data_IF_401742472355
#
_entry.id   IF_401742472355
#
_cell.length_a   1.000
_cell.length_b   1.000
_cell.length_c   1.000
_cell.angle_alpha   90.00
_cell.angle_beta   90.00
_cell.angle_gamma   90.00
#
_symmetry.space_group_name_H-M   'P 1'
#
loop_
_entity.id
_entity.type
_entity.pdbx_description
1 polymer ?
#
# COMPACT_ATOMS: atom_id res chain seq x y z
N UNK A 1 17.34 -8.71 -13.14
CA UNK A 1 16.05 -7.51 -12.41
C UNK A 1 16.45 -7.82 -10.83
N UNK A 2 16.35 -6.81 -10.24
CA UNK A 2 16.43 -7.18 -8.53
C UNK A 2 15.13 -7.48 -8.17
N UNK A 3 15.51 -8.32 -6.90
CA UNK A 3 14.13 -9.01 -6.25
C UNK A 3 13.02 -7.11 -6.04
N UNK A 4 13.64 -6.46 -5.84
CA UNK A 4 13.22 -5.06 -5.30
C UNK A 4 11.81 -4.31 -6.52
N UNK A 5 12.76 -4.27 -7.20
CA UNK A 5 12.05 -3.86 -8.57
C UNK A 5 10.47 -4.24 -8.92
N UNK A 6 11.15 -5.74 -8.91
CA UNK A 6 9.72 -7.06 -9.21
C UNK A 6 8.30 -6.45 -8.34
N UNK A 7 8.73 -5.94 -6.94
CA UNK A 7 7.81 -5.64 -6.03
C UNK A 7 7.29 -5.10 -6.20
N UNK A 8 7.94 -3.54 -6.54
CA UNK A 8 7.26 -2.49 -6.03
C UNK A 8 6.62 -2.22 -7.73
N UNK A 9 6.85 -3.12 -9.12
CA UNK A 9 6.48 -3.26 -9.72
C UNK A 9 5.31 -3.94 -9.71
N UNK A 10 4.93 -4.61 -9.17
CA UNK A 10 4.00 -5.92 -8.67
C UNK A 10 2.79 -4.38 -7.85
N UNK A 11 3.28 -3.82 -6.63
CA UNK A 11 2.20 -3.26 -5.86
C UNK A 11 1.94 -2.09 -6.57
N UNK A 12 2.91 -1.51 -7.43
CA UNK A 12 1.96 -0.30 -8.68
C UNK A 12 0.83 -1.04 -9.85
N UNK A 13 1.44 -2.07 -10.05
CA UNK A 13 0.28 -2.87 -10.83
C UNK A 13 -0.97 -3.29 -10.58
N UNK A 14 -0.77 -4.12 -9.33
CA UNK A 14 -1.80 -4.07 -8.55
C UNK A 14 -2.72 -3.23 -7.71
N UNK A 15 -2.25 -1.70 -7.54
CA UNK A 15 -2.56 -0.17 -7.07
C UNK A 15 -4.04 -0.40 -8.20
N UNK A 16 -3.03 -0.18 -9.61
CA UNK A 16 -3.63 0.24 -10.39
C UNK A 16 -4.95 -0.25 -11.15
N UNK A 17 -4.44 -1.86 -11.12
CA UNK A 17 -5.87 -3.10 -11.72
C UNK A 17 -6.99 -2.73 -10.24
N UNK A 18 -6.56 -2.28 -9.02
CA UNK A 18 -7.43 -2.30 -7.94
C UNK A 18 -8.44 -0.91 -8.41
N UNK A 19 -7.80 -0.16 -8.78
CA UNK A 19 -8.46 1.22 -8.79
C UNK A 19 -9.45 1.21 -10.04
N UNK A 20 -8.72 0.93 -11.17
CA UNK A 20 -10.28 0.54 -12.49
C UNK A 20 -11.22 -0.38 -11.95
N UNK A 21 -10.95 -1.36 -11.22
CA UNK A 21 -11.98 -2.27 -10.77
C UNK A 21 -13.04 -1.63 -9.96
N UNK A 22 -11.91 -0.92 -9.14
CA UNK A 22 -13.02 -0.32 -8.33
C UNK A 22 -13.84 0.69 -8.87
N UNK A 23 -13.45 1.34 -10.12
CA UNK A 23 -14.21 2.69 -10.75
C UNK A 23 -15.35 1.62 -11.35
N UNK A 24 -15.30 0.79 -11.95
CA UNK A 24 -16.12 -0.55 -12.29
C UNK A 24 -17.59 -0.54 -11.99
N UNK A 25 -17.08 -0.90 -10.34
CA UNK A 25 -18.43 -1.84 -9.28
C UNK A 25 -18.90 -0.83 -8.43
N UNK A 26 -18.11 0.71 -8.16
CA UNK A 26 -18.73 1.75 -7.36
C UNK A 26 -20.11 2.84 -7.69
N UNK A 27 -20.79 2.72 -7.22
CA UNK A 27 -22.69 2.74 -7.31
C UNK A 27 -22.51 3.69 -6.04
N UNK A 28 -22.74 5.31 -6.24
CA UNK A 28 -22.95 6.32 -5.04
C UNK A 28 -21.97 6.58 -3.84
N UNK A 29 -23.15 5.96 -3.24
CA UNK A 29 -21.85 5.98 -1.45
C UNK A 29 -20.88 5.14 -1.69
N UNK A 30 -20.06 4.59 -2.48
CA UNK A 30 -19.11 3.57 -2.86
C UNK A 30 -18.04 4.23 -3.41
N UNK A 31 -18.47 5.38 -4.06
CA UNK A 31 -17.84 6.28 -4.95
C UNK A 31 -17.36 7.33 -3.89
N UNK A 32 -17.83 7.86 -3.05
CA UNK A 32 -17.62 8.53 -2.25
C UNK A 32 -15.86 8.26 -0.99
N UNK A 33 -16.76 6.83 -0.74
CA UNK A 33 -15.41 6.12 0.08
C UNK A 33 -14.70 6.03 -0.78
N UNK A 34 -14.00 5.69 -2.01
CA UNK A 34 -13.25 5.28 -2.77
C UNK A 34 -12.47 6.36 -3.44
N UNK A 35 -13.22 7.86 -3.12
CA UNK A 35 -12.42 8.91 -3.17
C UNK A 35 -11.77 9.66 -2.14
N UNK A 36 -12.34 9.24 -0.68
CA UNK A 36 -11.84 9.68 0.34
C UNK A 36 -10.54 8.90 0.83
N UNK A 37 -10.19 7.54 0.37
CA UNK A 37 -9.37 6.31 0.27
C UNK A 37 -8.03 7.14 -0.78
N UNK A 38 -8.52 7.77 -1.90
CA UNK A 38 -7.37 7.78 -2.76
C UNK A 38 -6.99 9.50 -2.61
N UNK A 39 -7.71 10.17 -1.80
CA UNK A 39 -7.26 11.68 -1.27
C UNK A 39 -6.29 11.33 -0.27
N UNK A 40 -6.97 10.54 0.70
CA UNK A 40 -6.21 10.20 1.89
C UNK A 40 -4.23 9.50 1.93
N UNK A 41 -4.65 8.88 0.34
CA UNK A 41 -3.20 8.49 0.18
C UNK A 41 -2.19 9.13 -0.69
N UNK A 42 -3.45 9.92 -1.22
CA UNK A 42 -2.45 11.04 -1.85
C UNK A 42 -1.40 12.28 -0.76
N UNK A 43 -2.25 12.68 -0.19
CA UNK A 43 -1.72 13.15 1.01
C UNK A 43 -0.70 12.73 1.75
N UNK A 44 -0.40 11.37 1.72
CA UNK A 44 0.75 10.50 2.57
C UNK A 44 1.48 10.47 1.59
N UNK A 45 1.89 10.55 0.33
CA UNK A 45 2.28 10.69 -0.56
C UNK A 45 3.24 11.84 -0.80
N UNK A 46 2.04 12.82 -0.64
CA UNK A 46 2.64 14.67 -0.89
C UNK A 46 3.62 14.36 0.72
N UNK A 47 2.80 14.23 2.00
CA UNK A 47 3.46 14.36 3.05
C UNK A 47 5.04 13.89 3.30
N UNK A 48 5.02 12.27 2.36
CA UNK A 48 6.30 11.34 2.39
C UNK A 48 6.99 12.22 1.42
N UNK A 49 7.05 13.02 0.85
CA UNK A 49 7.74 13.68 -0.63
C UNK A 49 8.20 15.16 0.38
N UNK A 50 7.15 15.12 0.64
CA UNK A 50 7.74 17.07 1.38
C UNK A 50 8.87 16.27 2.77
N UNK A 51 8.58 15.52 3.59
CA UNK A 51 9.48 15.27 4.68
C UNK A 51 10.98 14.46 4.22
N UNK A 52 10.82 13.69 3.10
CA UNK A 52 12.04 13.61 2.20
C UNK A 52 12.80 14.62 1.87
N UNK A 53 12.18 15.59 1.07
CA UNK A 53 13.03 16.01 0.99
C UNK A 53 13.73 17.63 1.95
N UNK A 54 12.60 18.00 2.74
CA UNK A 54 12.95 18.94 4.16
C UNK A 54 14.29 17.62 4.70
N UNK A 55 14.22 16.72 4.92
CA UNK A 55 14.67 15.92 6.01
C UNK A 55 16.46 15.44 5.19
N UNK A 56 15.89 15.29 3.96
CA UNK A 56 17.38 14.90 3.32
C UNK A 56 18.75 14.90 3.75
N UNK A 57 18.87 16.46 3.64
CA UNK A 57 20.23 16.63 4.23
C UNK A 57 20.53 15.83 5.34
N UNK A 58 19.65 16.39 6.56
CA UNK A 58 20.22 15.78 7.78
C UNK A 58 19.85 14.64 7.73
N UNK A 59 19.43 13.86 7.15
CA UNK A 59 19.17 12.19 7.08
C UNK A 59 20.35 11.53 6.25
N UNK A 60 21.01 12.07 5.16
CA UNK A 60 22.01 11.94 4.47
C UNK A 60 23.60 12.37 5.50
N UNK A 61 23.57 13.04 6.05
CA UNK A 61 24.57 13.16 6.92
C UNK A 61 24.94 12.07 8.36
N UNK A 62 23.68 11.81 8.74
CA UNK A 62 23.44 10.72 9.78
C UNK A 62 23.96 9.49 8.81
N UNK A 63 23.28 9.14 8.26
CA UNK A 63 23.43 7.79 7.29
C UNK A 63 24.97 7.74 6.81
N UNK A 64 26.06 8.98 6.49
CA UNK A 64 27.23 9.35 5.90
C UNK A 64 27.94 8.57 7.73
N UNK A 65 27.24 9.44 8.68
CA UNK A 65 28.26 9.18 10.08
C UNK A 65 28.13 7.97 10.13
N UNK A 66 26.90 7.11 10.47
CA UNK A 66 26.43 5.69 10.38
C UNK A 66 27.54 4.88 9.64
N UNK A 67 28.19 4.89 8.68
CA UNK A 67 28.56 4.22 8.22
C UNK A 67 29.80 4.67 8.19
N UNK A 68 30.38 5.59 8.62
CA UNK A 68 32.03 5.90 9.36
C UNK A 68 31.86 5.38 10.51
N UNK A 69 30.85 5.13 11.60
CA UNK A 69 31.33 4.84 12.64
C UNK A 69 31.11 3.22 12.54
N UNK A 70 30.41 2.84 11.87
CA UNK A 70 30.63 1.18 11.61
C UNK A 70 32.03 0.47 10.90
N UNK A 71 32.64 0.88 9.92
CA UNK A 71 33.61 1.53 9.46
C UNK A 71 34.65 1.61 10.63
N UNK A 72 34.55 2.04 11.34
CA UNK A 72 35.53 2.43 12.49
C UNK A 72 35.44 1.51 13.70
N UNK A 73 34.29 0.65 13.83
CA UNK A 73 34.16 0.00 14.75
C UNK A 73 35.43 -1.36 14.76
N UNK A 74 35.25 -1.58 16.30
CA UNK A 74 36.75 -2.32 16.60
C UNK A 74 36.25 -3.85 16.70
N UNK A 75 36.36 -4.27 15.29
CA UNK A 75 36.53 -5.74 15.43
C UNK A 75 37.56 -6.76 16.19
N UNK A 76 37.49 -6.71 16.36
CA UNK A 76 38.72 -8.17 17.25
C UNK A 76 39.46 -8.55 16.08
N UNK A 77 39.46 -9.09 15.11
CA UNK A 77 40.08 -9.54 13.69
C UNK A 77 41.33 -8.63 13.53
N UNK A 78 42.75 -9.41 13.75
CA UNK A 78 43.95 -8.98 13.70
C UNK A 78 44.15 -8.01 12.48
N UNK A 79 43.83 -6.72 12.55
CA UNK A 79 44.22 -6.31 11.07
C UNK A 79 45.96 -6.77 9.78
N UNK A 80 45.38 -7.03 8.60
CA UNK A 80 46.70 -7.81 8.22
C UNK A 80 47.90 -6.09 8.47
N UNK A 81 49.47 -6.81 8.22
CA UNK A 81 50.03 -5.61 9.09
C UNK A 81 50.41 -4.82 7.44
N UNK A 82 49.82 -5.07 6.31
CA UNK A 82 49.62 -4.17 5.24
C UNK A 82 48.42 -3.54 5.16
N UNK A 83 48.08 -2.30 6.13
CA UNK A 83 47.02 -1.74 5.84
C UNK A 83 46.90 -0.56 5.47
N UNK A 84 46.14 -0.76 3.60
CA UNK A 84 45.88 0.24 3.13
C UNK A 84 44.74 1.01 3.73
N UNK A 85 44.28 2.25 3.91
CA UNK A 85 43.99 3.27 4.31
C UNK A 85 42.18 2.76 3.17
N UNK A 86 41.20 2.50 3.92
CA UNK A 86 40.09 1.87 3.21
C UNK A 86 38.91 2.86 2.98
N UNK A 87 39.30 4.06 3.31
CA UNK A 87 38.47 5.24 3.71
C UNK A 87 37.98 6.05 2.27
N UNK A 88 36.87 5.77 1.74
CA UNK A 88 36.40 6.24 0.37
C UNK A 88 35.16 7.08 0.51
N UNK A 89 35.81 8.12 0.75
CA UNK A 89 34.54 9.23 1.03
C UNK A 89 33.46 8.90 0.27
N UNK A 90 34.12 9.43 -1.41
CA UNK A 90 32.97 9.09 -2.24
C UNK A 90 32.10 7.76 -2.58
N UNK A 91 32.66 6.70 -2.15
CA UNK A 91 32.30 5.58 -1.80
C UNK A 91 30.66 5.40 -0.58
N UNK A 92 31.13 6.25 0.58
CA UNK A 92 30.17 6.37 1.78
C UNK A 92 28.93 7.33 1.42
N UNK A 93 29.70 8.52 0.63
CA UNK A 93 28.61 9.57 0.16
C UNK A 93 27.18 8.33 -0.73
N UNK A 94 27.80 7.98 -1.74
CA UNK A 94 27.00 7.23 -2.66
C UNK A 94 26.09 6.08 -2.02
N UNK A 95 26.99 5.54 -0.99
CA UNK A 95 26.03 4.87 -0.07
C UNK A 95 25.03 5.37 1.24
N UNK A 96 25.29 6.54 1.01
CA UNK A 96 24.49 7.23 2.08
C UNK A 96 23.37 7.60 1.40
N UNK A 97 23.31 8.34 0.16
CA UNK A 97 22.32 8.42 -0.99
C UNK A 97 21.44 7.40 -1.22
N UNK A 98 21.74 6.70 -1.88
CA UNK A 98 21.45 4.80 -2.15
C UNK A 98 20.56 4.70 -0.80
N UNK A 99 20.73 4.39 0.39
CA UNK A 99 20.18 3.96 1.93
C UNK A 99 18.60 5.08 1.60
N UNK A 100 19.05 6.43 1.72
CA UNK A 100 18.02 7.33 1.80
C UNK A 100 16.63 7.30 0.50
N UNK A 101 17.52 6.65 -0.21
CA UNK A 101 16.24 6.74 -1.62
C UNK A 101 16.00 5.33 -1.53
N UNK A 102 16.92 4.25 -0.79
CA UNK A 102 16.06 2.86 -0.75
C UNK A 102 14.59 3.16 0.20
N UNK A 103 15.33 4.17 1.76
CA UNK A 103 13.95 4.21 2.71
C UNK A 103 12.94 4.89 2.75
N UNK A 104 12.88 5.76 1.70
CA UNK A 104 11.43 6.29 0.73
C UNK A 104 11.22 5.94 -0.12
N UNK A 105 11.45 5.18 -0.86
CA UNK A 105 10.88 4.18 -1.87
C UNK A 105 10.24 2.93 -1.36
N UNK A 106 10.81 2.40 -0.19
CA UNK A 106 10.02 1.75 0.53
C UNK A 106 9.03 2.46 1.40
N UNK A 107 8.95 3.66 1.86
CA UNK A 107 7.94 4.20 2.67
C UNK A 107 6.53 4.58 1.50
N UNK A 108 6.99 5.02 0.02
CA UNK A 108 6.07 5.11 -0.49
C UNK A 108 5.56 3.91 -1.30
N UNK A 109 6.23 2.76 -1.30
CA UNK A 109 5.57 1.42 -1.58
C UNK A 109 4.58 1.19 -0.38
N UNK A 110 5.28 1.50 0.53
CA UNK A 110 3.93 0.60 1.66
C UNK A 110 2.52 1.59 1.77
N UNK A 111 2.48 2.90 1.38
CA UNK A 111 1.35 3.78 1.22
C UNK A 111 0.70 3.30 -0.13
N UNK A 112 1.38 2.79 -1.36
CA UNK A 112 0.66 1.86 -2.24
C UNK A 112 0.03 0.83 -1.99
N UNK A 113 0.54 0.05 -0.95
CA UNK A 113 0.29 -1.58 -0.74
C UNK A 113 -0.93 -1.39 -0.01
N UNK A 114 -1.17 -0.27 1.09
CA UNK A 114 -2.11 0.30 2.27
C UNK A 114 -3.14 0.29 1.30
N UNK A 115 -3.16 1.48 0.35
CA UNK A 115 -4.26 2.01 -0.57
C UNK A 115 -5.07 0.77 -1.56
N UNK A 116 -3.70 -0.07 -1.76
CA UNK A 116 -4.36 -1.14 -2.40
C UNK A 116 -5.38 -2.44 -1.63
N UNK A 117 -4.96 -2.35 -0.71
CA UNK A 117 -5.89 -3.19 0.35
C UNK A 117 -6.80 -2.81 0.95
N UNK A 118 -7.19 -1.17 1.26
CA UNK A 118 -8.45 -0.37 1.35
C UNK A 118 -8.81 -0.54 0.44
N UNK A 119 -8.52 -0.74 -0.79
CA UNK A 119 -9.52 -0.68 -2.00
C UNK A 119 -10.24 -1.47 -2.21
N UNK A 120 -9.09 -3.20 -2.27
CA UNK A 120 -9.94 -4.42 -1.92
C UNK A 120 -11.13 -4.71 -1.31
N UNK A 121 -10.78 -3.75 0.18
CA UNK A 121 -11.68 -4.41 0.75
C UNK A 121 -13.23 -3.68 0.59
N UNK A 122 -13.21 -2.43 -0.03
CA UNK A 122 -14.00 -1.69 -0.69
C UNK A 122 -15.22 -2.21 -1.49
N UNK A 123 -14.07 -2.91 -2.59
CA UNK A 123 -14.73 -3.97 -3.59
C UNK A 123 -15.55 -5.31 -2.71
N UNK A 124 -14.76 -5.66 -2.12
CA UNK A 124 -15.19 -6.95 -1.33
C UNK A 124 -16.60 -6.60 -0.84
N UNK A 125 -16.48 -5.53 -0.22
CA UNK A 125 -17.82 -5.19 0.42
C UNK A 125 -18.96 -4.40 -0.29
N UNK A 126 -18.71 -4.21 -1.77
CA UNK A 126 -20.00 -3.88 -2.60
C UNK A 126 -20.40 -5.23 -3.14
N UNK A 127 -19.60 -5.87 -3.24
CA UNK A 127 -19.56 -7.53 -3.80
C UNK A 127 -20.43 -7.92 -3.00
N UNK A 128 -20.39 -8.17 -1.40
CA UNK A 128 -20.92 -8.71 -0.47
C UNK A 128 -22.61 -8.53 -0.50
N UNK A 129 -22.72 -6.67 -1.15
CA UNK A 129 -23.63 -6.16 -0.78
C UNK A 129 -24.51 -6.40 -1.98
N UNK A 130 -23.90 -6.31 -3.11
CA UNK A 130 -25.13 -6.95 -4.58
C UNK A 130 -25.01 -8.12 -4.49
N UNK A 131 -24.91 -9.45 -3.64
CA UNK A 131 -25.22 -10.57 -3.56
C UNK A 131 -26.22 -10.42 -2.89
N UNK A 132 -26.59 -10.05 -1.45
CA UNK A 132 -27.41 -10.32 -0.51
C UNK A 132 -28.32 -9.39 -1.00
N UNK A 133 -28.42 -8.54 -1.91
CA UNK A 133 -29.84 -7.67 -2.52
C UNK A 133 -30.56 -8.73 -3.25
N UNK A 134 -29.80 -9.56 -3.57
CA UNK A 134 -30.77 -10.76 -4.74
C UNK A 134 -31.52 -11.66 -3.91
N UNK A 135 -31.19 -12.30 -3.01
CA UNK A 135 -31.55 -13.04 -1.86
C UNK A 135 -32.42 -12.59 -1.35
N UNK A 136 -32.51 -11.27 -0.77
CA UNK A 136 -33.54 -10.78 -0.28
C UNK A 136 -34.78 -10.46 -1.01
N UNK A 137 -34.64 -9.97 -2.28
CA UNK A 137 -36.05 -10.38 -2.93
C UNK A 137 -36.43 -11.62 -3.39
N UNK A 138 -35.60 -12.35 -3.35
CA UNK A 138 -36.50 -13.90 -4.03
C UNK A 138 -37.19 -14.48 -3.20
N UNK A 139 -36.55 -13.84 -1.10
CA UNK A 139 -36.93 -14.78 -0.49
C UNK A 139 -38.35 -13.62 0.21
N UNK A 140 -38.23 -12.57 -0.45
CA UNK A 140 -39.61 -11.84 0.23
C UNK A 140 -40.76 -12.31 -1.20
N UNK A 141 -40.42 -12.55 -2.20
CA UNK A 141 -40.97 -12.96 -3.48
C UNK A 141 -41.84 -14.16 -3.54
N UNK A 142 -40.99 -15.52 -2.52
CA UNK A 142 -41.22 -16.76 -2.61
C UNK A 142 -42.20 -16.74 -1.28
N UNK A 143 -42.13 -15.99 0.29
CA UNK A 143 -43.40 -15.81 0.90
C UNK A 143 -44.39 -14.71 0.61
N UNK A 144 -44.19 -14.06 -0.38
CA UNK A 144 -45.09 -13.30 -0.92
C UNK A 144 -46.23 -14.06 -1.38
N UNK A 145 -45.53 -15.10 -2.40
CA UNK A 145 -46.31 -16.28 -3.10
C UNK A 145 -47.04 -17.14 -3.00
N UNK A 146 -46.89 -17.63 -1.51
CA UNK A 146 -47.05 -18.78 -0.45
C UNK A 146 -48.52 -18.03 -0.37
N UNK A 147 -48.40 -16.59 0.10
CA UNK A 147 -49.66 -15.62 0.96
C UNK A 147 -50.53 -16.19 -0.14
N UNK A 148 -50.54 -16.07 -1.06
CA UNK A 148 -51.80 -16.42 -2.43
C UNK A 148 -52.11 -17.89 -3.05
N UNK A 149 -51.86 -18.60 -2.11
CA UNK A 149 -52.46 -20.23 -2.32
C UNK A 149 -53.72 -20.03 -1.77
N UNK A 150 -54.68 -21.00 -2.37
CA UNK A 150 -56.18 -21.23 -2.50
C UNK A 150 -56.73 -21.52 -1.18
N UNK A 151 -56.06 -21.45 0.20
CA UNK A 151 -56.77 -22.35 1.18
C UNK A 151 -57.49 -20.88 1.72
N UNK A 152 -57.06 -19.02 1.82
CA UNK A 152 -58.06 -18.28 1.72
C UNK A 152 -59.36 -18.52 1.38
N UNK A 153 -59.47 -18.93 -0.10
CA UNK A 153 -60.62 -19.62 -0.57
C UNK A 153 -62.11 -19.85 0.17
N UNK A 154 -61.70 -21.21 1.12
CA UNK A 154 -62.38 -22.00 1.33
C UNK A 154 -63.27 -21.49 3.07
N UNK A 155 -64.15 -20.43 3.24
CA UNK A 155 -64.68 -20.24 3.92
C UNK A 155 -66.29 -19.43 3.31
N UNK A 156 -67.20 -20.22 3.08
CA UNK A 156 -68.56 -19.97 3.03
C UNK A 156 -69.52 -21.27 3.78
#
# INVERSE_FOLDING_TARGET
MSKDLMRELKATFDLAIRQDEARSLSKGIEWSALTEIETRHETAREDARNRFNEEYETRFEQARRDIINKAGEKNHDMPSPYGTDRFKGDAISRQADRRIRQDHEFEMTQIDEAEAREISTLIDAAETRNRSKGLAKDAFAENADRRSGEERRLKR
#
